data_IF_452007103143
#
_entry.id   IF_452007103143
#
_cell.length_a   1.000
_cell.length_b   1.000
_cell.length_c   1.000
_cell.angle_alpha   90.00
_cell.angle_beta   90.00
_cell.angle_gamma   90.00
#
_symmetry.space_group_name_H-M   'P 1'
#
loop_
_entity.id
_entity.type
_entity.pdbx_description
1 polymer ?
#
# COMPACT_ATOMS: atom_id res chain seq x y z
N UNK A 1 3.52 24.88 -4.94
CA UNK A 1 3.77 25.53 -5.82
C UNK A 1 5.86 25.24 -6.41
N UNK A 2 6.23 25.55 -4.97
CA UNK A 2 7.65 25.43 -4.18
C UNK A 2 8.12 24.36 -5.22
N UNK A 3 8.02 22.83 -4.98
CA UNK A 3 8.29 21.68 -6.15
C UNK A 3 8.43 21.90 -7.28
N UNK A 4 7.11 22.15 -7.85
CA UNK A 4 7.05 22.52 -9.54
C UNK A 4 8.45 23.37 -10.10
N UNK A 5 8.37 24.16 -9.65
CA UNK A 5 9.66 24.90 -9.63
C UNK A 5 10.62 24.79 -9.69
N UNK A 6 10.91 23.95 -9.26
CA UNK A 6 12.49 23.14 -8.74
C UNK A 6 13.09 21.75 -9.83
N UNK A 7 12.12 21.27 -10.44
CA UNK A 7 11.61 19.97 -11.16
C UNK A 7 11.70 19.02 -10.29
N UNK A 8 11.09 19.01 -8.66
CA UNK A 8 11.36 17.79 -8.27
C UNK A 8 10.64 16.97 -7.69
N UNK A 9 10.95 15.53 -7.87
CA UNK A 9 9.45 14.48 -7.14
C UNK A 9 8.75 14.02 -6.32
N UNK A 10 7.39 14.34 -5.85
CA UNK A 10 7.51 14.39 -4.57
C UNK A 10 7.22 12.85 -4.35
N UNK A 11 7.83 12.44 -3.35
CA UNK A 11 7.19 11.37 -3.02
C UNK A 11 6.28 11.22 -1.73
N UNK A 12 5.33 10.33 -2.25
CA UNK A 12 3.75 10.06 -1.45
C UNK A 12 3.66 8.81 -0.67
N UNK A 13 3.53 8.56 0.37
CA UNK A 13 2.69 6.89 0.99
C UNK A 13 1.46 7.63 1.25
N UNK A 14 0.52 6.88 0.66
CA UNK A 14 -0.97 7.20 0.46
C UNK A 14 -1.50 6.70 2.00
N UNK A 15 -1.53 7.22 2.75
CA UNK A 15 -2.99 6.76 4.34
C UNK A 15 -3.54 7.78 4.98
N UNK A 16 -4.53 7.97 4.51
CA UNK A 16 -5.01 8.72 5.87
C UNK A 16 -4.81 8.01 7.48
N UNK A 17 -4.12 9.40 7.97
CA UNK A 17 -4.10 9.09 9.83
C UNK A 17 -5.73 8.54 10.40
N UNK A 18 -6.28 9.39 9.96
CA UNK A 18 -7.72 9.28 10.89
C UNK A 18 -8.66 7.98 10.85
N UNK A 19 -8.36 7.59 9.38
CA UNK A 19 -9.37 6.23 9.18
C UNK A 19 -8.36 4.88 9.62
N UNK A 20 -7.06 5.28 9.78
CA UNK A 20 -6.19 3.81 9.56
C UNK A 20 -5.75 3.51 11.00
N UNK A 21 -6.04 4.95 12.21
CA UNK A 21 -6.24 5.15 13.48
C UNK A 21 -6.43 3.72 14.12
N UNK A 22 -4.97 3.39 14.87
CA UNK A 22 -5.46 1.96 15.44
C UNK A 22 -5.28 0.43 14.73
N UNK A 23 -5.69 0.50 13.02
CA UNK A 23 -5.78 -0.24 12.50
C UNK A 23 -4.01 -0.98 12.12
N UNK A 24 -4.23 -2.44 12.15
CA UNK A 24 -3.09 -3.31 12.12
C UNK A 24 -3.19 -4.40 10.77
N UNK A 25 -4.77 -4.50 10.34
CA UNK A 25 -4.47 -5.16 9.26
C UNK A 25 -5.84 -5.19 8.40
N UNK A 26 -6.26 -5.53 7.21
CA UNK A 26 -6.62 -5.19 6.52
C UNK A 26 -7.99 -5.27 6.45
N UNK A 27 -9.39 -4.63 6.46
CA UNK A 27 -10.42 -4.88 6.63
C UNK A 27 -11.23 -5.65 6.11
N UNK A 28 -11.26 -7.18 6.86
CA UNK A 28 -12.32 -8.13 5.79
C UNK A 28 -12.53 -9.08 6.82
N UNK A 29 -12.71 -10.46 6.25
CA UNK A 29 -13.05 -11.53 7.18
C UNK A 29 -12.77 -11.97 8.05
N UNK A 30 -11.05 -12.40 8.18
CA UNK A 30 -10.56 -13.10 8.68
C UNK A 30 -9.98 -11.86 9.87
N UNK A 31 -9.81 -10.49 9.64
CA UNK A 31 -9.63 -9.69 10.65
C UNK A 31 -11.07 -9.45 11.73
N UNK A 32 -11.87 -9.64 10.98
CA UNK A 32 -13.40 -9.40 11.52
C UNK A 32 -13.39 -10.74 12.62
N UNK A 33 -13.06 -11.68 12.20
CA UNK A 33 -13.13 -13.08 12.85
C UNK A 33 -12.12 -13.27 14.24
N UNK A 34 -11.31 -12.76 13.98
CA UNK A 34 -9.82 -12.73 14.90
C UNK A 34 -10.21 -11.36 15.91
N UNK A 35 -10.87 -10.37 15.60
CA UNK A 35 -11.44 -8.94 16.45
C UNK A 35 -9.68 -8.34 16.37
N UNK A 36 -8.84 -7.90 15.38
CA UNK A 36 -8.00 -6.95 14.93
C UNK A 36 -8.46 -6.12 14.52
N UNK A 37 -7.79 -4.71 14.91
CA UNK A 37 -8.26 -3.61 14.77
C UNK A 37 -7.36 -3.60 13.05
N UNK A 38 -8.62 -2.94 12.06
CA UNK A 38 -8.82 -3.14 10.77
C UNK A 38 -8.31 -1.68 10.02
N UNK A 39 -7.73 -1.64 9.22
CA UNK A 39 -7.49 -0.67 8.07
C UNK A 39 -8.17 -1.10 6.87
N UNK A 40 -9.29 -0.07 6.22
CA UNK A 40 -10.20 -0.21 5.40
C UNK A 40 -9.28 0.41 4.23
N UNK A 41 -9.35 -0.19 2.92
CA UNK A 41 -8.80 0.05 1.60
C UNK A 41 -9.15 1.78 1.54
N UNK A 42 -10.25 2.56 1.97
CA UNK A 42 -10.87 3.48 2.19
C UNK A 42 -9.58 4.75 2.53
N UNK A 43 -8.47 4.16 3.59
CA UNK A 43 -7.73 5.01 3.82
C UNK A 43 -6.89 5.15 2.99
N UNK A 44 -6.49 4.64 2.01
CA UNK A 44 -5.49 4.76 0.91
C UNK A 44 -6.25 5.72 -0.29
N UNK A 45 -7.20 5.44 -0.60
CA UNK A 45 -7.75 5.29 -1.80
C UNK A 45 -8.13 7.26 -1.20
N UNK A 46 -8.26 7.24 -0.21
CA UNK A 46 -8.58 9.11 -0.20
C UNK A 46 -7.66 9.88 0.09
N UNK A 47 -6.48 9.20 0.70
CA UNK A 47 -5.48 9.88 0.84
C UNK A 47 -4.77 10.13 -0.80
N UNK A 48 -5.20 8.91 -1.55
CA UNK A 48 -4.66 9.20 -3.20
C UNK A 48 -5.43 10.59 -4.19
N UNK A 49 -6.84 10.23 -3.61
CA UNK A 49 -7.84 11.28 -4.31
C UNK A 49 -7.56 12.65 -3.72
N UNK A 50 -6.97 12.95 -2.71
CA UNK A 50 -6.73 14.33 -2.23
C UNK A 50 -5.20 14.57 -2.28
N UNK A 51 -4.94 13.97 -2.45
CA UNK A 51 -3.09 14.30 -3.17
C UNK A 51 -3.49 14.44 -4.38
N UNK A 52 -4.43 13.93 -5.74
CA UNK A 52 -4.16 14.29 -6.92
C UNK A 52 -5.17 15.38 -7.44
N UNK A 53 -5.68 15.64 -6.74
CA UNK A 53 -6.44 17.39 -6.94
C UNK A 53 -5.53 18.23 -6.63
N UNK A 54 -4.35 18.20 -5.32
CA UNK A 54 -3.08 18.94 -5.07
C UNK A 54 -2.42 18.32 -6.53
N UNK A 55 -2.10 17.68 -7.05
CA UNK A 55 -1.18 17.74 -8.18
C UNK A 55 -1.64 18.06 -9.29
N UNK A 56 -3.10 17.97 -9.86
CA UNK A 56 -3.62 18.49 -11.32
C UNK A 56 -3.71 20.71 -10.54
N UNK A 57 -4.21 20.89 -9.76
CA UNK A 57 -4.04 21.94 -8.99
C UNK A 57 -2.66 23.03 -9.00
N UNK A 58 -1.39 22.00 -8.66
CA UNK A 58 -0.16 22.49 -8.90
C UNK A 58 0.97 22.38 -9.79
N UNK A 59 0.70 21.26 -10.81
CA UNK A 59 1.22 20.27 -11.57
C UNK A 59 2.83 19.80 -11.17
N UNK A 60 2.73 19.90 -9.89
CA UNK A 60 4.06 18.95 -9.47
C UNK A 60 4.01 17.89 -10.29
N UNK A 61 5.12 16.89 -10.10
CA UNK A 61 5.46 15.75 -10.39
C UNK A 61 5.18 14.57 -8.48
N UNK A 62 5.12 13.70 -8.88
CA UNK A 62 4.63 13.03 -7.99
C UNK A 62 5.10 11.41 -7.98
N UNK A 63 5.42 10.40 -6.93
CA UNK A 63 5.73 9.51 -6.87
C UNK A 63 4.78 8.60 -5.95
N UNK A 64 3.73 7.76 -5.84
CA UNK A 64 2.79 6.87 -5.25
C UNK A 64 3.27 5.56 -4.20
N UNK A 65 4.01 5.86 -3.65
CA UNK A 65 4.77 4.65 -3.02
C UNK A 65 4.23 3.34 -2.89
N UNK A 66 4.22 2.44 -2.28
CA UNK A 66 3.53 0.96 -1.73
C UNK A 66 1.96 1.20 -1.98
N UNK A 67 1.71 1.10 -3.16
CA UNK A 67 0.05 0.80 -3.44
C UNK A 67 -0.37 -0.61 -2.51
N UNK A 68 -1.66 -0.77 -2.43
CA UNK A 68 -2.15 -2.15 -1.63
C UNK A 68 -3.00 -2.25 -2.03
N UNK A 69 -4.16 -1.63 -3.03
CA UNK A 69 -5.29 -1.89 -3.46
C UNK A 69 -5.99 -1.35 -5.13
N UNK A 70 -6.60 -2.50 -5.56
CA UNK A 70 -7.15 -2.64 -6.65
C UNK A 70 -8.09 -1.08 -7.06
N UNK A 71 -8.60 -0.55 -6.13
CA UNK A 71 -9.29 0.66 -5.93
C UNK A 71 -8.24 1.85 -6.09
N UNK A 72 -7.11 2.18 -5.19
CA UNK A 72 -6.11 3.04 -5.80
C UNK A 72 -4.70 3.34 -7.57
N UNK A 73 -5.31 1.83 -8.41
CA UNK A 73 -4.74 1.36 -9.13
C UNK A 73 -5.80 2.33 -10.51
N UNK A 74 -6.91 2.27 -9.44
CA UNK A 74 -7.68 2.80 -10.93
C UNK A 74 -7.58 4.24 -10.66
N UNK A 75 -7.30 4.64 -9.41
CA UNK A 75 -7.36 6.10 -9.40
C UNK A 75 -6.17 6.76 -9.96
N UNK A 76 -5.14 6.30 -10.02
CA UNK A 76 -3.91 6.25 -10.75
C UNK A 76 -4.03 6.07 -12.15
N UNK A 77 -4.91 4.73 -12.71
CA UNK A 77 -5.07 5.60 -13.80
C UNK A 77 -6.02 6.50 -14.57
N UNK A 78 -6.79 6.79 -13.90
CA UNK A 78 -7.80 7.82 -14.55
C UNK A 78 -7.07 9.21 -14.05
N UNK A 79 -5.81 9.09 -12.91
CA UNK A 79 -5.42 10.80 -13.27
C UNK A 79 -4.25 10.46 -14.20
N UNK A 80 -3.56 9.35 -14.72
CA UNK A 80 -2.44 9.23 -16.08
C UNK A 80 -3.30 9.32 -16.98
N UNK A 81 -4.44 9.22 -17.53
CA UNK A 81 -5.28 9.24 -18.58
C UNK A 81 -5.56 10.69 -18.66
N UNK A 82 -5.58 11.76 -17.85
CA UNK A 82 -6.06 12.78 -17.70
C UNK A 82 -4.28 13.46 -18.13
N UNK A 83 -3.33 13.24 -18.24
CA UNK A 83 -2.13 13.93 -18.36
C UNK A 83 -1.30 14.40 -16.94
N UNK A 84 -2.03 13.66 -15.77
CA UNK A 84 -1.33 14.24 -14.68
C UNK A 84 0.45 13.44 -14.33
N UNK A 85 1.03 13.95 -14.03
CA UNK A 85 2.49 13.52 -14.03
C UNK A 85 3.09 13.16 -12.85
N UNK A 86 2.13 11.92 -12.83
CA UNK A 86 2.48 10.60 -11.51
C UNK A 86 3.04 9.07 -12.21
N UNK A 87 3.61 9.21 -10.93
CA UNK A 87 4.06 7.36 -10.95
C UNK A 87 3.82 6.67 -10.29
N UNK A 88 3.71 5.58 -9.41
CA UNK A 88 3.65 4.50 -8.68
C UNK A 88 3.88 3.49 -8.85
N UNK A 89 4.51 2.84 -7.00
CA UNK A 89 4.91 1.48 -7.26
C UNK A 89 4.07 0.79 -6.25
N UNK A 90 4.37 -0.76 -6.26
CA UNK A 90 3.66 -1.69 -5.30
C UNK A 90 4.76 -2.50 -4.85
N UNK A 91 4.87 -3.13 -3.38
CA UNK A 91 5.74 -4.05 -2.81
C UNK A 91 5.24 -5.64 -3.21
N UNK A 92 6.33 -6.23 -3.45
CA UNK A 92 6.51 -7.41 -4.14
C UNK A 92 5.50 -8.19 -3.08
N UNK A 93 5.71 -8.22 -2.04
CA UNK A 93 5.06 -8.96 -1.53
C UNK A 93 2.88 -8.80 -1.42
N UNK A 94 3.04 -7.70 -2.09
CA UNK A 94 1.74 -7.50 -1.94
C UNK A 94 1.10 -8.27 -3.56
N UNK A 95 2.18 -8.45 -4.33
CA UNK A 95 1.68 -9.50 -5.57
C UNK A 95 1.91 -10.65 -5.09
N UNK A 96 2.09 -11.18 -4.49
CA UNK A 96 2.32 -12.78 -4.10
C UNK A 96 1.02 -12.64 -3.05
N UNK A 97 1.08 -12.18 -1.51
CA UNK A 97 0.28 -12.73 -0.53
C UNK A 97 -0.68 -12.20 -0.62
N UNK A 98 -1.70 -12.38 0.76
CA UNK A 98 -3.07 -12.02 0.81
C UNK A 98 -3.22 -11.67 2.25
N UNK A 99 -4.43 -10.98 2.72
CA UNK A 99 -4.98 -10.96 4.21
C UNK A 99 -4.70 -12.59 4.97
N UNK A 100 -5.12 -13.60 3.62
CA UNK A 100 -5.26 -14.98 4.45
C UNK A 100 -3.89 -15.53 5.53
N UNK A 101 -3.29 -14.60 5.03
CA UNK A 101 -1.92 -15.31 5.64
C UNK A 101 -1.87 -14.49 7.13
N UNK A 102 -2.93 -13.79 7.54
CA UNK A 102 -2.59 -13.41 8.96
C UNK A 102 -3.64 -14.13 9.95
N UNK A 103 -4.47 -15.18 9.01
CA UNK A 103 -4.61 -16.40 10.03
C UNK A 103 -4.48 -17.06 10.74
N UNK A 104 -4.87 -17.05 12.10
CA UNK A 104 -4.09 -18.05 13.33
C UNK A 104 -3.15 -16.76 14.16
N UNK A 105 -3.58 -15.76 13.81
CA UNK A 105 -2.93 -14.55 14.36
C UNK A 105 -0.82 -14.22 14.37
N UNK A 106 -0.93 -14.79 12.52
CA UNK A 106 0.19 -14.93 12.10
C UNK A 106 1.19 -13.54 12.33
N UNK A 107 1.74 -12.95 13.07
CA UNK A 107 2.42 -11.61 13.08
C UNK A 107 3.53 -11.60 12.03
N UNK A 108 4.66 -12.51 11.45
CA UNK A 108 5.26 -11.88 10.31
C UNK A 108 4.22 -11.48 9.30
N UNK A 109 2.79 -11.32 9.36
CA UNK A 109 2.37 -10.72 8.12
C UNK A 109 1.92 -10.01 8.65
N UNK A 110 1.92 -8.99 9.78
CA UNK A 110 1.62 -7.89 10.08
C UNK A 110 2.96 -6.59 9.08
N UNK A 111 2.31 -6.51 8.44
CA UNK A 111 2.95 -5.21 7.18
C UNK A 111 2.38 -4.16 6.87
N UNK A 112 2.71 -3.02 6.14
CA UNK A 112 2.34 -1.53 6.37
C UNK A 112 2.79 -1.07 5.10
N UNK A 113 1.75 -0.66 4.03
CA UNK A 113 0.25 -0.88 3.89
C UNK A 113 0.06 -2.88 4.51
N UNK A 114 -1.08 -3.04 4.35
CA UNK A 114 -1.38 -4.43 5.57
C UNK A 114 -1.72 -4.98 3.96
N UNK A 115 -1.45 -6.64 3.69
CA UNK A 115 -1.46 -7.43 2.81
C UNK A 115 -3.28 -7.27 2.46
N UNK A 116 -3.48 -7.14 1.54
CA UNK A 116 -5.33 -7.28 1.11
C UNK A 116 -5.88 -8.35 0.53
N UNK A 117 -6.77 -8.01 0.02
CA UNK A 117 -7.56 -9.26 -0.69
C UNK A 117 -6.98 -10.24 -2.03
N UNK A 118 -7.94 -10.86 -1.88
CA UNK A 118 -6.93 -11.87 -3.64
C UNK A 118 -7.23 -11.00 -4.68
N UNK A 119 -8.84 -10.36 -4.65
CA UNK A 119 -9.07 -9.66 -5.64
C UNK A 119 -8.36 -7.69 -5.84
N UNK A 120 -7.70 -7.55 -4.54
CA UNK A 120 -6.61 -6.36 -4.67
C UNK A 120 -5.34 -6.80 -5.35
N UNK A 121 -5.05 -8.78 -4.73
CA UNK A 121 -3.48 -8.79 -5.24
C UNK A 121 -3.89 -8.64 -6.89
N UNK A 122 -5.04 -9.31 -7.19
CA UNK A 122 -4.77 -9.51 -8.80
C UNK A 122 -5.13 -7.99 -9.48
N UNK A 123 -5.64 -7.16 -9.23
CA UNK A 123 -5.76 -5.69 -9.49
C UNK A 123 -4.94 -5.21 -9.66
N UNK A 124 -3.70 -5.30 -8.92
CA UNK A 124 -1.99 -5.18 -8.69
C UNK A 124 -1.42 -5.87 -9.47
N UNK A 125 -1.64 -7.07 -9.95
CA UNK A 125 -1.07 -7.66 -11.22
C UNK A 125 -1.30 -7.28 -12.59
N UNK A 126 -2.93 -6.58 -12.41
CA UNK A 126 -3.18 -5.84 -13.88
C UNK A 126 -2.66 -4.95 -14.09
N UNK A 127 -2.90 -3.71 -13.17
CA UNK A 127 -2.51 -2.36 -13.56
C UNK A 127 -0.40 -2.72 -13.48
N UNK A 128 0.20 -3.47 -13.06
CA UNK A 128 1.44 -3.62 -13.53
C UNK A 128 1.98 -4.12 -14.90
N UNK A 129 1.24 -4.95 -15.40
CA UNK A 129 0.91 -5.57 -16.60
C UNK A 129 0.31 -4.30 -18.03
N UNK A 130 -0.61 -3.56 -17.13
CA UNK A 130 -1.09 -2.78 -18.03
C UNK A 130 -0.50 -1.41 -17.75
N UNK A 131 0.72 -1.31 -17.41
CA UNK A 131 1.56 -0.09 -17.33
C UNK A 131 1.26 0.95 -16.19
N UNK A 132 -0.04 0.55 -15.77
CA UNK A 132 -0.28 1.48 -14.70
C UNK A 132 0.54 1.93 -13.51
N UNK A 133 0.84 0.76 -13.12
CA UNK A 133 2.19 0.38 -12.04
C UNK A 133 3.78 0.53 -12.63
N UNK A 134 4.25 1.27 -12.24
CA UNK A 134 5.61 1.84 -12.76
C UNK A 134 6.26 0.78 -12.21
N UNK A 135 6.78 0.62 -11.14
CA UNK A 135 8.35 -0.07 -10.59
C UNK A 135 7.13 -0.66 -9.45
N UNK A 136 8.24 -1.87 -8.84
CA UNK A 136 7.98 -2.81 -8.13
C UNK A 136 9.53 -2.73 -7.27
N UNK A 137 8.84 -2.14 -5.75
CA UNK A 137 9.86 -2.18 -4.48
C UNK A 137 9.59 -3.23 -3.74
N UNK A 138 11.39 -3.92 -3.06
CA UNK A 138 11.50 -4.52 -2.36
C UNK A 138 10.20 -4.66 -1.14
N UNK A 139 10.42 -2.90 -0.24
CA UNK A 139 9.75 -2.87 0.83
C UNK A 139 10.29 -3.87 1.85
N UNK A 140 11.73 -4.64 2.03
CA UNK A 140 12.51 -5.49 2.45
C UNK A 140 12.68 -4.58 4.37
N UNK A 141 11.86 -5.02 4.91
CA UNK A 141 11.82 -4.65 6.50
C UNK A 141 11.83 -5.46 7.64
N UNK A 142 13.15 -6.27 7.66
CA UNK A 142 13.34 -7.45 8.45
C UNK A 142 13.46 -6.95 10.15
N UNK A 143 12.71 -7.52 10.40
CA UNK A 143 12.58 -7.27 11.96
C UNK A 143 12.75 -8.72 13.02
N UNK A 144 13.50 -8.50 14.10
CA UNK A 144 14.03 -9.60 15.13
C UNK A 144 13.08 -10.43 15.41
N UNK A 145 13.27 -11.83 15.53
CA UNK A 145 12.11 -12.94 16.32
C UNK A 145 11.33 -11.96 17.06
N UNK A 146 12.02 -11.65 18.01
CA UNK A 146 11.77 -10.94 19.04
C UNK A 146 10.67 -9.72 19.45
N UNK A 147 10.51 -8.62 18.06
CA UNK A 147 9.77 -7.63 17.61
C UNK A 147 8.10 -8.66 17.30
N UNK A 148 8.19 -9.82 16.99
CA UNK A 148 7.07 -10.59 16.55
C UNK A 148 6.40 -11.22 17.74
N UNK A 149 7.18 -11.54 18.75
CA UNK A 149 6.60 -12.35 19.68
C UNK A 149 5.11 -11.48 20.71
N UNK A 150 4.97 -10.39 20.32
CA UNK A 150 3.70 -9.80 21.13
C UNK A 150 2.49 -10.06 20.52
N UNK A 151 1.75 -9.88 21.16
CA UNK A 151 0.68 -9.86 20.66
C UNK A 151 0.26 -9.23 18.70
N UNK A 152 -0.62 -10.05 17.95
CA UNK A 152 -0.50 -9.56 16.67
C UNK A 152 -0.68 -7.80 16.68
N UNK A 153 -1.15 -7.74 17.58
CA UNK A 153 -1.75 -5.93 17.26
C UNK A 153 -0.56 -4.64 17.49
N UNK A 154 0.50 -5.66 18.92
CA UNK A 154 1.20 -4.51 19.36
C UNK A 154 2.67 -5.22 19.00
N UNK A 155 3.00 -5.89 17.93
CA UNK A 155 4.30 -6.34 16.80
C UNK A 155 4.12 -5.01 15.78
N UNK A 156 5.45 -4.62 15.46
CA UNK A 156 5.87 -4.28 14.62
C UNK A 156 5.59 -4.72 13.44
N UNK A 157 5.27 -3.66 12.78
CA UNK A 157 4.74 -3.55 10.87
C UNK A 157 6.30 -4.10 10.30
N UNK A 158 5.80 -4.76 9.08
CA UNK A 158 7.57 -5.23 8.47
C UNK A 158 7.78 -6.53 8.22
N UNK A 159 8.38 -7.07 7.40
CA UNK A 159 8.20 -8.43 6.62
C UNK A 159 9.75 -8.51 5.48
N UNK A 160 10.17 -9.51 5.97
CA UNK A 160 11.77 -10.24 4.95
C UNK A 160 11.10 -10.77 3.36
N UNK A 161 11.17 -9.55 2.91
CA UNK A 161 10.90 -9.56 1.73
C UNK A 161 11.35 -10.15 0.52
N UNK A 162 12.88 -10.56 0.64
CA UNK A 162 13.93 -11.16 -0.47
C UNK A 162 13.38 -12.61 -0.81
N UNK A 163 12.47 -13.40 0.04
CA UNK A 163 12.42 -14.36 -0.54
C UNK A 163 10.75 -14.41 -1.24
N UNK A 164 10.72 -13.37 -1.23
CA UNK A 164 9.44 -12.96 -2.68
C UNK A 164 10.00 -12.33 -3.46
N UNK A 165 11.39 -11.90 -3.93
CA UNK A 165 11.57 -11.15 -5.22
C UNK A 165 12.37 -11.89 -6.10
N UNK A 166 12.93 -12.77 -5.68
CA UNK A 166 13.65 -13.59 -6.27
C UNK A 166 13.09 -15.55 -6.46
N UNK A 167 12.47 -15.87 -7.32
CA UNK A 167 11.71 -16.98 -7.50
C UNK A 167 12.48 -18.43 -7.16
#
# INVERSE_FOLDING_TARGET
GWSAGVGTTIVLYAEDPQIAKDGCVHQGFIASRQGLPMIPALAETIAIAKYLLMIEATGVRAHFGLLSCGASVELIKIAKDKGLNVTCDVAMHQLHLTEQLIDGFNSLAHVRPPLRSENDKQLLRQGLKEGVIDTICTHHEPLSSSAKLAPFAETLPGITAFDTYVP
#
